data_IF_208402004719
#
_entry.id   IF_208402004719
#
_cell.length_a   1.000
_cell.length_b   1.000
_cell.length_c   1.000
_cell.angle_alpha   90.00
_cell.angle_beta   90.00
_cell.angle_gamma   90.00
#
_symmetry.space_group_name_H-M   'P 1'
#
loop_
_entity.id
_entity.type
_entity.pdbx_description
1 polymer ?
#
# COMPACT_ATOMS: atom_id res chain seq x y z
N UNK A 1 7.17 29.95 20.20
CA UNK A 1 7.40 31.34 19.36
C UNK A 1 8.60 30.94 18.64
N UNK A 2 8.58 31.54 17.86
CA UNK A 2 9.87 31.26 16.65
C UNK A 2 11.09 31.93 17.31
N UNK A 3 11.61 30.97 17.34
CA UNK A 3 13.02 31.80 17.47
C UNK A 3 14.26 31.30 16.63
N UNK A 4 14.78 32.30 15.55
CA UNK A 4 15.77 32.22 14.77
C UNK A 4 17.18 32.41 15.80
N UNK A 5 18.11 31.44 14.85
CA UNK A 5 19.10 31.32 15.95
C UNK A 5 20.28 31.21 14.59
N UNK A 6 21.66 32.09 14.37
CA UNK A 6 22.14 31.27 13.22
C UNK A 6 23.49 30.86 13.91
N UNK A 7 24.19 31.26 15.32
CA UNK A 7 25.02 30.33 16.59
C UNK A 7 24.32 30.14 17.76
N UNK A 8 24.54 29.15 17.88
CA UNK A 8 24.01 28.98 19.26
C UNK A 8 24.62 30.04 20.80
N UNK A 9 25.39 30.12 20.76
CA UNK A 9 26.35 31.04 21.58
C UNK A 9 25.97 32.66 21.19
N UNK A 10 25.35 32.92 20.08
CA UNK A 10 24.63 34.48 20.11
C UNK A 10 25.70 34.91 19.58
N UNK A 11 27.09 34.61 19.07
CA UNK A 11 28.45 35.63 18.84
C UNK A 11 28.23 36.28 17.67
N UNK A 12 27.44 36.24 16.86
CA UNK A 12 26.75 37.02 15.41
C UNK A 12 25.80 38.44 15.80
N UNK A 13 25.48 38.34 17.03
CA UNK A 13 24.12 39.34 17.53
C UNK A 13 22.92 38.54 17.68
N UNK A 14 22.88 37.10 17.52
CA UNK A 14 21.25 36.47 17.06
C UNK A 14 20.80 36.00 18.34
N UNK A 15 20.28 35.14 18.78
CA UNK A 15 18.84 34.64 19.73
C UNK A 15 20.02 34.18 20.30
N UNK A 16 20.79 33.88 21.61
CA UNK A 16 21.42 33.10 22.73
C UNK A 16 21.09 31.86 23.03
N UNK A 17 21.16 30.44 22.68
CA UNK A 17 20.49 29.35 22.91
C UNK A 17 20.23 28.97 24.63
N UNK A 18 20.91 30.06 25.56
CA UNK A 18 20.92 29.52 26.91
C UNK A 18 19.55 30.53 26.83
N UNK A 19 18.58 31.19 26.25
CA UNK A 19 17.47 31.81 26.37
C UNK A 19 16.42 31.11 25.25
N UNK A 20 16.31 30.03 24.70
CA UNK A 20 15.54 29.06 24.36
C UNK A 20 14.87 28.77 25.08
N UNK A 21 13.58 28.42 24.85
CA UNK A 21 12.11 27.91 25.94
C UNK A 21 11.97 26.34 24.85
N UNK A 22 11.15 25.49 26.15
CA UNK A 22 10.46 24.40 25.66
C UNK A 22 9.49 24.58 25.00
N UNK A 23 9.16 24.74 23.63
CA UNK A 23 7.71 24.74 23.11
C UNK A 23 8.30 25.79 22.15
N UNK A 24 9.34 26.48 22.16
CA UNK A 24 9.92 27.30 20.98
C UNK A 24 10.12 26.77 19.21
N UNK A 25 9.98 27.33 18.64
CA UNK A 25 10.16 26.67 16.97
C UNK A 25 11.71 27.73 16.31
N UNK A 26 12.58 26.33 16.58
CA UNK A 26 13.52 26.61 15.88
C UNK A 26 13.60 27.33 14.19
N UNK A 27 14.21 28.03 13.90
CA UNK A 27 14.05 27.96 12.52
C UNK A 27 15.57 29.06 12.48
N UNK A 28 16.18 28.42 11.57
CA UNK A 28 17.83 28.17 11.27
C UNK A 28 18.11 28.19 9.49
N UNK A 29 19.72 28.36 9.71
CA UNK A 29 19.92 27.77 8.28
C UNK A 29 20.16 26.83 7.73
N UNK A 30 20.76 25.94 8.66
CA UNK A 30 21.04 24.27 8.70
C UNK A 30 21.69 24.28 10.59
N UNK A 31 21.60 23.05 10.56
CA UNK A 31 21.81 22.60 12.31
C UNK A 31 23.04 21.79 11.89
N UNK A 32 23.86 21.70 13.07
CA UNK A 32 25.20 20.60 12.91
C UNK A 32 24.88 20.24 14.65
N UNK A 33 25.61 18.46 14.89
CA UNK A 33 25.65 18.35 16.14
C UNK A 33 25.47 18.86 17.34
N UNK A 34 26.27 19.87 17.39
CA UNK A 34 26.20 21.66 18.75
C UNK A 34 24.96 21.56 18.91
N UNK A 35 24.05 21.89 18.49
CA UNK A 35 22.52 22.51 18.19
C UNK A 35 21.68 21.61 18.63
N UNK A 36 21.89 19.53 18.98
CA UNK A 36 20.89 18.69 19.40
C UNK A 36 20.26 19.38 20.76
N UNK A 37 21.33 19.80 21.76
CA UNK A 37 20.02 20.14 23.05
C UNK A 37 19.48 21.20 22.89
N UNK A 38 19.43 22.10 21.71
CA UNK A 38 18.18 23.32 21.67
C UNK A 38 16.98 22.40 20.93
N UNK A 39 17.35 21.52 19.79
CA UNK A 39 16.62 20.62 19.21
C UNK A 39 16.19 19.54 19.45
N UNK A 40 16.33 18.99 20.79
CA UNK A 40 15.16 18.27 22.17
C UNK A 40 14.39 19.18 23.03
N UNK A 41 14.50 20.62 23.08
CA UNK A 41 13.68 21.57 23.38
C UNK A 41 12.70 22.53 22.58
N UNK A 42 12.98 21.82 21.23
CA UNK A 42 12.35 22.39 20.06
C UNK A 42 10.83 21.80 20.48
N UNK A 43 9.58 22.90 20.11
CA UNK A 43 8.66 22.27 19.55
C UNK A 43 8.20 21.65 17.98
N UNK A 44 8.97 22.60 16.96
CA UNK A 44 9.18 22.28 15.34
C UNK A 44 10.14 22.87 14.93
N UNK A 45 11.11 22.30 14.34
CA UNK A 45 12.70 22.75 13.72
C UNK A 45 12.33 23.04 12.32
N UNK A 46 12.74 24.69 11.42
CA UNK A 46 12.60 24.55 10.31
C UNK A 46 13.67 25.59 9.63
N UNK A 47 14.52 24.84 8.57
CA UNK A 47 15.75 24.83 7.91
C UNK A 47 15.46 25.65 6.48
N UNK A 48 16.45 26.77 6.22
CA UNK A 48 16.22 27.33 5.07
C UNK A 48 17.17 26.15 3.47
N UNK A 49 17.88 25.29 4.05
CA UNK A 49 19.02 24.21 3.77
C UNK A 49 18.42 22.81 4.01
N UNK A 50 18.67 22.20 3.57
CA UNK A 50 18.76 20.38 3.72
C UNK A 50 17.49 19.85 3.28
N UNK A 51 18.08 18.48 3.01
CA UNK A 51 17.00 17.52 2.11
C UNK A 51 16.94 16.88 3.07
N UNK A 52 16.03 15.61 3.11
CA UNK A 52 15.54 14.20 3.74
C UNK A 52 16.61 13.64 4.45
N UNK A 53 18.03 13.86 4.39
CA UNK A 53 18.83 12.86 4.94
C UNK A 53 19.78 13.76 5.51
N UNK A 54 19.73 15.62 5.87
CA UNK A 54 20.69 16.51 6.27
C UNK A 54 20.46 16.40 8.17
N UNK A 55 21.23 16.98 8.62
CA UNK A 55 21.66 16.53 9.97
C UNK A 55 20.18 17.11 10.80
N UNK A 56 19.53 17.92 10.69
CA UNK A 56 18.32 18.70 10.90
C UNK A 56 17.20 17.50 10.91
N UNK A 57 17.11 17.01 9.40
CA UNK A 57 16.04 16.22 8.96
C UNK A 57 16.24 14.76 9.91
N UNK A 58 17.37 13.77 10.10
CA UNK A 58 17.65 12.99 11.15
C UNK A 58 17.47 13.22 12.29
N UNK A 59 18.14 14.05 13.05
CA UNK A 59 17.93 14.46 14.45
C UNK A 59 16.43 14.56 14.90
N UNK A 60 15.67 15.36 14.17
CA UNK A 60 14.54 15.56 14.08
C UNK A 60 13.48 14.08 14.56
N UNK A 61 13.52 13.07 13.21
CA UNK A 61 12.79 11.90 13.31
C UNK A 61 13.22 10.93 14.62
N UNK A 62 14.55 10.91 14.95
CA UNK A 62 15.29 10.16 16.05
C UNK A 62 14.22 11.17 17.58
N UNK A 63 14.15 12.28 17.71
CA UNK A 63 13.51 12.79 19.12
C UNK A 63 12.25 13.24 18.66
N UNK A 64 11.03 12.75 17.79
CA UNK A 64 9.97 12.78 17.21
C UNK A 64 9.79 13.89 16.60
N UNK A 65 10.53 15.26 16.48
CA UNK A 65 10.14 16.42 16.53
C UNK A 65 9.68 16.38 15.61
N UNK A 66 8.96 17.38 15.13
CA UNK A 66 8.47 17.74 13.46
C UNK A 66 9.21 19.16 13.00
N UNK A 67 9.33 18.45 11.59
CA UNK A 67 11.02 19.11 10.91
C UNK A 67 10.30 19.89 9.75
N UNK A 68 10.60 20.52 8.90
CA UNK A 68 10.13 21.26 7.38
C UNK A 68 11.85 22.19 7.04
N UNK A 69 12.42 21.78 6.22
CA UNK A 69 14.03 21.92 6.03
C UNK A 69 13.99 22.12 4.49
N UNK A 70 14.61 22.54 3.99
CA UNK A 70 14.61 23.10 3.02
C UNK A 70 14.08 24.52 2.09
N UNK A 71 13.71 25.00 3.49
CA UNK A 71 12.57 25.95 2.79
C UNK A 71 12.83 27.41 1.94
N UNK A 72 13.93 27.75 1.92
CA UNK A 72 15.10 28.75 1.18
C UNK A 72 15.06 29.34 1.68
N UNK A 73 13.91 30.00 2.26
CA UNK A 73 13.32 31.83 2.56
C UNK A 73 12.86 31.70 3.98
N UNK A 74 12.93 30.67 4.70
CA UNK A 74 11.89 30.81 5.79
C UNK A 74 12.64 31.69 7.16
N UNK A 75 13.88 31.94 7.24
CA UNK A 75 14.65 32.91 8.04
C UNK A 75 14.42 34.59 7.50
N UNK A 76 13.92 34.41 6.32
CA UNK A 76 13.34 36.00 6.25
C UNK A 76 12.21 36.29 5.97
N UNK A 77 11.02 35.20 5.49
CA UNK A 77 9.90 34.98 5.79
C UNK A 77 9.27 35.21 7.47
N UNK A 78 9.89 34.27 8.11
CA UNK A 78 9.44 34.27 9.12
C UNK A 78 9.71 35.20 10.46
N UNK A 79 9.53 36.30 10.96
CA UNK A 79 9.94 37.09 12.25
C UNK A 79 10.26 36.40 13.45
N UNK A 80 11.32 36.93 14.12
CA UNK A 80 11.53 36.72 15.55
C UNK A 80 10.56 36.67 16.42
N UNK A 81 10.43 36.01 17.40
CA UNK A 81 9.20 36.24 18.56
C UNK A 81 7.33 35.87 17.81
N UNK A 82 7.62 35.59 16.40
CA UNK A 82 6.25 35.34 15.83
C UNK A 82 5.53 34.12 16.57
N UNK A 83 4.73 33.81 16.66
CA UNK A 83 4.09 33.02 16.44
C UNK A 83 3.49 32.39 15.42
N UNK A 84 3.80 30.64 14.72
CA UNK A 84 3.10 30.09 14.16
C UNK A 84 3.14 28.34 14.68
N UNK A 85 2.25 27.95 13.30
CA UNK A 85 2.19 26.08 13.36
C UNK A 85 2.99 25.73 12.25
N UNK A 86 3.91 24.59 12.55
CA UNK A 86 4.12 23.75 11.82
C UNK A 86 3.74 22.50 11.57
N UNK A 87 2.74 22.15 10.73
CA UNK A 87 2.57 21.03 10.57
C UNK A 87 3.31 19.72 9.22
N UNK A 88 3.42 18.95 9.39
CA UNK A 88 4.17 17.82 8.75
C UNK A 88 2.90 16.92 8.26
N UNK A 89 1.47 17.14 8.20
CA UNK A 89 0.51 16.26 7.98
C UNK A 89 0.43 16.02 6.89
N UNK A 90 0.41 16.55 5.79
CA UNK A 90 0.47 16.57 4.23
C UNK A 90 1.16 15.54 3.99
N UNK A 91 2.20 14.95 4.89
CA UNK A 91 3.20 13.55 4.16
C UNK A 91 4.28 14.45 3.99
N UNK A 92 4.73 14.55 2.58
CA UNK A 92 6.07 14.78 1.87
C UNK A 92 6.08 16.77 1.64
N UNK A 93 4.96 17.49 1.94
CA UNK A 93 5.21 18.82 2.20
C UNK A 93 4.70 19.05 3.67
N UNK A 94 5.85 19.97 3.94
CA UNK A 94 5.61 20.71 5.46
C UNK A 94 5.13 22.05 4.99
N UNK A 95 4.08 22.79 6.08
CA UNK A 95 2.97 23.73 5.80
C UNK A 95 3.82 24.86 7.13
N UNK A 96 3.76 25.78 7.24
CA UNK A 96 4.59 26.94 7.92
C UNK A 96 3.15 27.44 8.13
N UNK A 97 2.38 27.72 9.27
CA UNK A 97 0.79 28.95 9.26
C UNK A 97 1.44 29.80 9.52
N UNK A 98 0.64 30.77 10.13
CA UNK A 98 0.85 32.20 10.51
C UNK A 98 -0.38 32.27 11.54
N UNK A 99 0.48 32.40 12.98
CA UNK A 99 -0.84 32.60 14.30
C UNK A 99 -0.90 30.66 14.89
N UNK A 100 -0.98 30.70 15.64
CA UNK A 100 -1.19 29.56 17.06
C UNK A 100 -2.65 28.77 16.62
N UNK A 101 -2.80 27.68 15.50
CA UNK A 101 -3.50 27.31 15.27
C UNK A 101 -4.62 26.20 15.83
N UNK A 102 -6.07 26.38 16.72
CA UNK A 102 -6.32 24.94 17.07
C UNK A 102 -6.37 24.30 16.77
N UNK A 103 -5.92 22.78 17.50
CA UNK A 103 -6.29 21.81 16.82
C UNK A 103 -6.96 20.80 18.33
N UNK A 104 -7.71 19.70 17.68
CA UNK A 104 -8.51 18.72 18.66
C UNK A 104 -6.92 17.68 18.68
N UNK A 105 -6.94 17.28 19.96
CA UNK A 105 -6.00 15.99 20.12
C UNK A 105 -7.10 15.24 20.56
N UNK A 106 -7.11 13.65 19.39
CA UNK A 106 -8.08 12.64 20.15
C UNK A 106 -7.24 11.41 20.35
N UNK A 107 -6.83 11.33 21.32
CA UNK A 107 -6.00 10.15 22.22
C UNK A 107 -7.12 9.21 22.22
N UNK A 108 -6.70 7.76 21.31
CA UNK A 108 -7.24 6.55 21.94
C UNK A 108 -6.16 5.65 21.95
N UNK A 109 -6.74 5.12 23.05
CA UNK A 109 -6.05 3.56 24.00
C UNK A 109 -6.50 2.70 22.79
N UNK A 110 -5.44 2.02 22.60
CA UNK A 110 -5.16 0.75 21.38
C UNK A 110 -6.06 -0.26 22.56
N UNK A 111 -5.62 -0.26 23.51
CA UNK A 111 -6.21 -1.91 24.87
C UNK A 111 -7.91 -1.32 24.79
N UNK A 112 -8.44 -0.71 24.16
CA UNK A 112 -10.26 -0.29 24.55
C UNK A 112 -10.64 0.00 23.37
N UNK A 113 -10.54 -0.80 22.19
CA UNK A 113 -11.47 -0.59 21.22
C UNK A 113 -12.42 -1.63 20.85
N UNK A 114 -13.45 -1.09 20.57
CA UNK A 114 -14.68 -1.41 20.52
C UNK A 114 -14.49 -2.60 19.93
N UNK A 115 -15.38 -4.19 20.01
CA UNK A 115 -16.09 -5.05 19.48
C UNK A 115 -16.68 -4.86 18.01
N UNK A 116 -16.30 -5.46 17.01
CA UNK A 116 -16.64 -5.02 15.66
C UNK A 116 -17.08 -6.43 15.31
N UNK A 117 -18.72 -6.11 14.73
CA UNK A 117 -19.07 -6.79 13.85
C UNK A 117 -18.58 -7.93 12.84
N UNK A 118 -17.27 -6.90 12.15
CA UNK A 118 -16.75 -7.37 10.99
C UNK A 118 -15.15 -7.22 11.45
N UNK A 119 -14.08 -7.93 10.35
CA UNK A 119 -12.84 -7.70 10.70
C UNK A 119 -12.22 -6.34 9.94
N UNK A 120 -11.81 -5.45 10.31
CA UNK A 120 -10.75 -4.59 9.87
C UNK A 120 -9.00 -5.06 9.65
N UNK A 121 -8.96 -4.96 8.47
CA UNK A 121 -7.73 -5.45 7.64
C UNK A 121 -6.78 -4.61 6.95
N UNK A 122 -5.95 -4.49 6.91
CA UNK A 122 -5.18 -3.60 5.89
C UNK A 122 -4.50 -3.84 4.48
N UNK A 123 -4.72 -2.59 3.89
CA UNK A 123 -4.01 -2.64 1.89
C UNK A 123 -2.69 -2.77 2.72
N UNK A 124 -1.81 -3.39 2.41
CA UNK A 124 -0.27 -3.40 2.33
C UNK A 124 0.42 -3.45 1.12
N UNK A 125 0.99 -2.43 0.88
CA UNK A 125 2.01 -2.67 -0.50
C UNK A 125 3.67 -3.10 0.04
N UNK A 126 3.98 -2.25 0.80
CA UNK A 126 5.46 -1.85 1.14
C UNK A 126 6.15 -2.53 2.60
N UNK A 127 6.76 -3.67 2.02
CA UNK A 127 7.35 -4.67 3.02
C UNK A 127 8.22 -3.74 3.91
N UNK A 128 8.95 -2.85 3.67
CA UNK A 128 9.75 -1.92 4.33
C UNK A 128 9.27 -1.27 5.69
N UNK A 129 7.69 -1.29 5.58
CA UNK A 129 6.83 -0.38 6.68
C UNK A 129 5.98 -1.53 7.26
N UNK A 130 6.21 -2.70 6.86
CA UNK A 130 5.13 -3.78 6.86
C UNK A 130 5.32 -3.94 9.07
N UNK A 131 6.62 -4.16 9.51
CA UNK A 131 6.42 -3.86 11.14
C UNK A 131 6.18 -2.65 11.75
N UNK A 132 6.10 -1.54 10.73
CA UNK A 132 5.28 -0.13 11.76
C UNK A 132 3.99 -0.44 11.95
N UNK A 133 3.35 -1.05 10.58
CA UNK A 133 1.76 -1.51 10.10
C UNK A 133 1.29 -2.16 11.35
N UNK A 134 2.07 -3.23 12.07
CA UNK A 134 1.76 -4.39 12.15
C UNK A 134 1.58 -4.08 13.89
N UNK A 135 2.32 -2.86 14.23
CA UNK A 135 1.77 -2.19 15.23
C UNK A 135 0.26 -1.41 16.03
N UNK A 136 -0.37 -1.61 14.09
CA UNK A 136 -1.64 -0.61 14.67
C UNK A 136 -3.04 -2.07 15.20
N UNK A 137 -3.67 -1.74 15.48
CA UNK A 137 -4.53 -2.99 15.71
C UNK A 137 -5.46 -3.56 14.00
N UNK A 138 -5.44 -4.50 14.19
CA UNK A 138 -6.10 -4.98 12.83
C UNK A 138 -6.30 -7.12 13.00
N UNK A 139 -7.11 -7.48 11.98
CA UNK A 139 -7.01 -8.65 11.43
C UNK A 139 -6.32 -9.65 10.47
N UNK A 140 -5.21 -8.58 10.33
CA UNK A 140 -4.23 -9.37 9.06
C UNK A 140 -4.24 -7.99 7.85
N UNK A 141 -4.16 -8.46 6.92
CA UNK A 141 -3.51 -7.91 5.50
C UNK A 141 -5.10 -8.92 4.78
N UNK A 142 -5.93 -7.73 4.16
CA UNK A 142 -6.69 -7.90 3.22
C UNK A 142 -6.55 -7.85 1.73
N UNK A 143 -5.38 -6.87 1.32
CA UNK A 143 -4.63 -7.02 0.38
C UNK A 143 -3.00 -6.38 0.26
N UNK A 144 -2.57 -7.48 0.29
CA UNK A 144 -0.80 -7.63 -0.35
C UNK A 144 -0.45 -7.50 -1.58
N UNK A 145 0.29 -6.24 -1.92
CA UNK A 145 0.08 -5.84 -3.52
C UNK A 145 2.35 -6.32 -3.89
N UNK A 146 1.49 -7.23 -5.11
CA UNK A 146 2.97 -7.88 -5.30
C UNK A 146 3.62 -6.83 -6.42
N UNK A 147 2.86 -5.54 -6.68
CA UNK A 147 3.09 -4.17 -7.56
C UNK A 147 4.45 -3.49 -7.08
N UNK A 148 4.02 -3.43 -5.88
CA UNK A 148 5.05 -2.76 -5.17
C UNK A 148 6.89 -3.15 -5.33
N UNK A 149 6.53 -4.66 -4.60
CA UNK A 149 8.37 -5.22 -4.40
C UNK A 149 8.64 -5.57 -6.12
N UNK A 150 7.66 -5.59 -6.93
CA UNK A 150 8.20 -6.02 -8.40
C UNK A 150 8.74 -4.31 -8.77
N UNK A 151 7.99 -3.39 -8.64
CA UNK A 151 8.74 -1.88 -9.21
C UNK A 151 9.64 -1.70 -8.33
N UNK A 152 9.73 -1.66 -7.07
CA UNK A 152 10.55 -0.52 -5.89
C UNK A 152 11.84 -1.93 -5.89
N UNK A 153 11.58 -3.13 -5.60
CA UNK A 153 12.77 -4.09 -5.24
C UNK A 153 13.22 -4.87 -6.72
N UNK A 154 12.73 -5.22 -7.65
CA UNK A 154 12.85 -5.52 -8.49
C UNK A 154 13.15 -4.56 -9.51
N UNK A 155 12.82 -4.14 -10.18
CA UNK A 155 12.62 -3.02 -10.96
C UNK A 155 13.10 -3.56 -12.80
N UNK A 156 12.34 -4.71 -12.65
CA UNK A 156 13.11 -5.26 -13.99
C UNK A 156 12.10 -6.32 -14.57
N UNK A 157 11.28 -6.12 -15.68
CA UNK A 157 11.07 -7.18 -16.70
C UNK A 157 11.15 -8.80 -16.51
N UNK A 158 10.05 -9.52 -15.99
CA UNK A 158 10.87 -10.58 -16.02
C UNK A 158 10.87 -11.49 -16.87
N UNK A 159 10.36 -11.51 -18.12
CA UNK A 159 11.11 -11.87 -19.43
C UNK A 159 12.25 -11.44 -19.87
N UNK A 160 13.02 -9.81 -19.06
CA UNK A 160 14.40 -9.56 -19.45
C UNK A 160 15.34 -10.08 -18.55
N UNK A 161 14.66 -10.65 -17.48
CA UNK A 161 15.74 -11.76 -16.62
C UNK A 161 15.65 -13.12 -17.36
N UNK A 162 14.52 -13.53 -17.28
CA UNK A 162 14.11 -15.47 -18.45
C UNK A 162 15.52 -15.04 -19.57
N UNK A 163 15.10 -13.93 -20.40
CA UNK A 163 15.93 -13.94 -21.60
C UNK A 163 17.12 -13.24 -21.14
N UNK A 164 17.65 -13.35 -20.39
CA UNK A 164 19.15 -12.25 -19.84
C UNK A 164 20.04 -12.09 -21.07
N UNK A 165 20.37 -13.61 -21.72
CA UNK A 165 21.53 -13.41 -22.68
C UNK A 165 21.02 -12.75 -24.30
N UNK A 166 19.81 -12.53 -24.24
CA UNK A 166 19.25 -12.35 -25.50
C UNK A 166 19.05 -10.63 -25.19
N UNK A 167 19.16 -10.00 -24.22
CA UNK A 167 19.39 -8.37 -24.25
C UNK A 167 20.54 -7.65 -24.47
N UNK A 168 20.07 -6.49 -25.04
CA UNK A 168 21.09 -5.62 -25.05
C UNK A 168 22.30 -5.55 -24.21
N UNK A 169 23.26 -4.77 -24.60
CA UNK A 169 24.56 -4.87 -24.38
C UNK A 169 24.29 -3.96 -23.11
N UNK A 170 23.56 -2.88 -23.25
CA UNK A 170 23.30 -1.57 -22.14
C UNK A 170 22.51 -2.42 -20.91
N UNK A 171 21.13 -3.07 -21.24
CA UNK A 171 20.37 -3.92 -20.39
C UNK A 171 20.81 -4.60 -19.64
N UNK A 172 21.69 -5.82 -20.39
CA UNK A 172 22.50 -6.90 -19.32
C UNK A 172 23.43 -6.10 -18.54
N UNK A 173 24.02 -4.87 -18.43
CA UNK A 173 24.95 -3.97 -17.73
C UNK A 173 24.01 -3.79 -16.69
N UNK A 174 22.80 -3.49 -16.92
CA UNK A 174 21.75 -2.61 -15.96
C UNK A 174 21.40 -3.81 -14.99
N UNK A 175 21.01 -4.74 -15.51
CA UNK A 175 20.53 -6.20 -15.05
C UNK A 175 21.44 -6.37 -13.84
N UNK A 176 22.95 -6.87 -14.86
CA UNK A 176 24.13 -7.34 -13.74
C UNK A 176 24.64 -6.48 -12.78
N UNK A 177 24.11 -5.61 -12.45
CA UNK A 177 24.39 -4.55 -11.33
C UNK A 177 23.40 -4.37 -10.18
N UNK A 178 21.90 -4.62 -10.97
CA UNK A 178 20.50 -4.96 -10.24
C UNK A 178 20.58 -6.32 -9.06
N UNK A 179 21.31 -7.05 -9.95
CA UNK A 179 20.97 -8.45 -9.35
C UNK A 179 22.30 -9.19 -8.44
N UNK A 180 23.38 -8.00 -8.22
CA UNK A 180 24.47 -7.53 -7.23
C UNK A 180 23.97 -8.98 -6.15
N UNK A 181 24.87 -10.14 -5.83
CA UNK A 181 24.33 -10.98 -4.45
C UNK A 181 23.51 -12.45 -4.82
N UNK A 182 22.75 -12.37 -5.71
CA UNK A 182 22.30 -13.35 -6.11
C UNK A 182 22.62 -14.31 -7.56
N UNK A 183 22.57 -15.40 -7.57
CA UNK A 183 23.25 -16.33 -8.26
C UNK A 183 23.16 -15.83 -9.72
N UNK A 184 22.07 -15.74 -10.18
CA UNK A 184 21.27 -15.81 -11.50
C UNK A 184 20.27 -14.92 -11.61
N UNK A 185 20.32 -14.25 -12.79
CA UNK A 185 18.89 -12.95 -13.13
C UNK A 185 17.34 -13.53 -12.52
N UNK A 186 17.17 -15.04 -13.03
CA UNK A 186 15.83 -15.76 -12.60
C UNK A 186 15.43 -15.71 -11.17
N UNK A 187 16.57 -16.08 -10.42
CA UNK A 187 16.90 -16.27 -8.90
C UNK A 187 17.09 -14.95 -8.33
N UNK A 188 17.44 -13.95 -8.76
CA UNK A 188 16.92 -12.83 -8.00
C UNK A 188 15.75 -12.05 -8.43
N UNK A 189 14.75 -12.49 -9.03
CA UNK A 189 13.19 -12.36 -9.33
C UNK A 189 12.37 -12.95 -8.50
N UNK A 190 12.76 -14.27 -8.21
CA UNK A 190 11.95 -15.22 -7.02
C UNK A 190 12.39 -15.29 -5.77
N UNK A 191 13.81 -14.79 -5.49
CA UNK A 191 14.27 -14.02 -3.89
C UNK A 191 13.64 -12.94 -3.66
N UNK A 192 13.85 -12.20 -4.48
CA UNK A 192 13.12 -10.68 -4.31
C UNK A 192 11.68 -10.67 -3.64
N UNK A 193 10.83 -11.91 -4.13
CA UNK A 193 9.27 -11.85 -3.82
C UNK A 193 9.48 -12.73 -2.55
N UNK A 194 10.18 -13.43 -2.73
CA UNK A 194 10.10 -14.44 -1.44
C UNK A 194 10.71 -14.04 -0.54
N UNK A 195 11.67 -12.45 -0.31
CA UNK A 195 11.87 -11.58 0.70
C UNK A 195 10.52 -10.68 0.87
N UNK A 196 10.32 -9.92 -0.18
CA UNK A 196 9.26 -9.04 0.58
C UNK A 196 7.95 -9.54 1.20
N UNK A 197 7.19 -10.91 0.16
CA UNK A 197 6.11 -11.23 0.87
C UNK A 197 6.61 -12.11 2.24
N UNK A 198 7.51 -12.53 2.59
CA UNK A 198 7.60 -13.10 3.84
C UNK A 198 7.94 -11.97 4.93
N UNK A 199 8.59 -11.18 4.45
CA UNK A 199 8.78 -9.77 4.90
C UNK A 199 7.14 -9.28 6.02
N UNK A 200 6.14 -9.22 4.90
CA UNK A 200 5.16 -9.21 5.30
C UNK A 200 4.19 -10.12 6.13
N UNK A 201 4.46 -11.36 5.66
CA UNK A 201 3.79 -12.97 6.32
C UNK A 201 4.18 -12.62 7.94
N UNK A 202 5.59 -12.42 8.19
CA UNK A 202 5.92 -12.32 9.09
C UNK A 202 5.85 -10.98 9.73
N UNK A 203 5.61 -9.90 9.70
CA UNK A 203 5.12 -8.89 10.28
C UNK A 203 3.98 -9.14 10.82
N UNK A 204 2.77 -9.67 9.87
CA UNK A 204 1.03 -9.52 10.52
C UNK A 204 0.65 -11.50 11.16
N UNK A 205 2.09 -12.33 11.13
CA UNK A 205 1.89 -13.30 12.27
C UNK A 205 1.15 -13.06 13.45
N UNK A 206 -0.19 -14.27 13.80
CA UNK A 206 -0.86 -15.42 12.84
C UNK A 206 -1.25 -15.00 12.06
N UNK A 207 -2.12 -13.34 12.49
CA UNK A 207 -3.43 -13.05 11.11
C UNK A 207 -3.05 -13.40 9.99
N UNK A 208 -3.75 -13.73 8.97
CA UNK A 208 -3.56 -13.98 7.47
C UNK A 208 -3.32 -12.83 6.65
N UNK A 209 -2.59 -13.17 5.40
CA UNK A 209 -2.00 -12.30 4.68
C UNK A 209 -2.76 -12.32 3.08
N UNK A 210 -3.51 -11.92 3.05
CA UNK A 210 -4.04 -12.23 1.35
C UNK A 210 -3.35 -11.18 0.79
N UNK A 211 -2.48 -12.01 -0.35
CA UNK A 211 -1.48 -11.66 -1.22
C UNK A 211 -1.92 -11.80 -2.55
N UNK A 212 -1.98 -10.55 -3.42
CA UNK A 212 -2.56 -10.55 -4.58
C UNK A 212 -1.50 -10.76 -5.73
N UNK A 213 -1.56 -11.93 -6.82
CA UNK A 213 -0.57 -11.95 -7.82
C UNK A 213 -0.49 -10.47 -8.20
N UNK A 214 0.40 -10.37 -9.34
CA UNK A 214 0.97 -9.54 -9.88
C UNK A 214 -0.44 -8.53 -10.79
N UNK A 215 -0.85 -7.76 -10.69
CA UNK A 215 -2.34 -7.05 -11.14
C UNK A 215 -1.75 -6.09 -12.50
N UNK A 216 -0.78 -6.05 -12.62
CA UNK A 216 0.01 -5.20 -13.68
C UNK A 216 -0.74 -5.13 -15.17
N UNK A 217 -0.76 -3.48 -15.36
CA UNK A 217 -1.09 -3.26 -16.69
C UNK A 217 0.09 -3.58 -18.02
N UNK A 218 0.12 -3.59 -19.04
CA UNK A 218 0.81 -3.95 -19.95
C UNK A 218 2.38 -2.40 -20.32
N UNK A 219 0.99 -1.15 -19.56
CA UNK A 219 2.27 -0.07 -20.00
C UNK A 219 2.92 -0.07 -18.51
N UNK A 220 2.58 -1.03 -17.52
CA UNK A 220 3.17 -0.23 -16.58
C UNK A 220 4.35 -1.74 -16.32
N UNK A 221 4.30 -2.54 -16.42
CA UNK A 221 5.17 -3.58 -17.17
C UNK A 221 6.19 -3.16 -17.90
N UNK A 222 5.80 -2.25 -19.01
CA UNK A 222 6.34 -1.40 -19.95
C UNK A 222 7.56 -0.70 -19.53
N UNK A 223 7.41 -0.11 -18.47
CA UNK A 223 8.05 1.11 -17.70
C UNK A 223 9.10 0.12 -16.98
N UNK A 224 9.08 -0.87 -16.89
CA UNK A 224 10.36 -1.71 -16.15
C UNK A 224 11.74 -1.68 -17.49
N UNK A 225 12.50 -1.89 -16.49
CA UNK A 225 14.50 -2.13 -17.28
C UNK A 225 14.51 -3.46 -18.18
N UNK A 226 14.22 -3.37 -19.41
CA UNK A 226 13.95 -4.29 -20.24
C UNK A 226 12.32 -4.65 -20.70
N UNK A 227 11.28 -4.08 -20.15
CA UNK A 227 9.65 -3.92 -20.38
C UNK A 227 9.36 -3.86 -21.67
N UNK A 228 9.87 -2.69 -22.26
CA UNK A 228 9.47 -2.45 -23.57
C UNK A 228 9.46 -3.01 -25.02
N UNK A 229 10.37 -4.31 -24.96
CA UNK A 229 10.53 -4.70 -25.81
C UNK A 229 9.39 -6.10 -25.71
N UNK A 230 8.53 -6.69 -24.43
CA UNK A 230 7.62 -7.59 -24.42
C UNK A 230 6.16 -7.09 -24.08
N UNK A 231 6.08 -5.74 -23.95
CA UNK A 231 4.96 -5.46 -23.69
C UNK A 231 4.38 -4.39 -24.66
N UNK A 232 3.06 -5.05 -25.26
CA UNK A 232 2.13 -4.33 -26.22
C UNK A 232 1.86 -3.33 -26.34
N UNK A 233 1.64 -2.17 -27.03
CA UNK A 233 0.85 -1.12 -26.77
C UNK A 233 -0.40 -1.14 -26.85
N UNK A 234 -1.15 -0.91 -25.74
CA UNK A 234 -3.00 -1.03 -26.27
C UNK A 234 -3.82 0.08 -25.90
N UNK A 235 -4.51 0.11 -26.40
CA UNK A 235 -5.29 1.77 -26.69
C UNK A 235 -6.02 2.07 -25.21
N UNK A 236 -6.72 0.86 -24.19
CA UNK A 236 -7.14 0.41 -22.82
C UNK A 236 -6.08 -0.13 -22.06
N UNK A 237 -5.15 0.03 -21.35
CA UNK A 237 -4.91 -0.67 -20.70
C UNK A 237 -5.35 -1.18 -19.34
N UNK A 238 -6.28 -0.46 -19.07
CA UNK A 238 -7.29 -0.89 -17.67
C UNK A 238 -8.14 -2.27 -18.45
N UNK A 239 -8.48 -2.31 -19.48
CA UNK A 239 -9.26 -3.59 -19.77
C UNK A 239 -8.14 -4.72 -20.86
N UNK A 240 -6.90 -4.02 -20.47
CA UNK A 240 -5.85 -4.98 -21.77
C UNK A 240 -5.36 -5.97 -21.08
N UNK A 241 -3.98 -6.61 -21.56
CA UNK A 241 -3.75 -8.22 -21.20
C UNK A 241 -2.94 -7.95 -19.75
N UNK A 242 -3.69 -8.36 -18.56
CA UNK A 242 -3.63 -8.42 -17.41
C UNK A 242 -4.36 -9.26 -16.23
N UNK A 243 -3.92 -9.83 -15.25
CA UNK A 243 -4.58 -10.45 -14.30
C UNK A 243 -4.34 -12.11 -14.92
N UNK A 244 -5.58 -12.78 -14.86
CA UNK A 244 -6.05 -14.10 -14.61
C UNK A 244 -5.84 -14.29 -15.97
N UNK A 245 -5.98 -13.47 -17.07
CA UNK A 245 -5.67 -13.70 -19.14
C UNK A 245 -4.43 -13.54 -19.55
N UNK A 246 -3.65 -13.05 -18.50
CA UNK A 246 -1.85 -12.87 -18.89
C UNK A 246 -1.57 -14.27 -18.24
N UNK A 247 -1.47 -14.53 -16.86
CA UNK A 247 -1.07 -15.66 -16.51
C UNK A 247 -0.95 -17.04 -17.23
N UNK A 248 -2.07 -17.02 -17.70
CA UNK A 248 -2.73 -18.18 -18.83
C UNK A 248 -2.13 -18.27 -20.20
N UNK A 249 -1.78 -16.71 -20.09
CA UNK A 249 -0.63 -16.74 -21.97
C UNK A 249 0.59 -17.49 -22.04
N UNK A 250 0.78 -18.37 -23.24
CA UNK A 250 2.25 -18.91 -23.42
C UNK A 250 3.27 -17.81 -23.49
N UNK A 251 2.81 -16.88 -23.53
CA UNK A 251 3.99 -15.37 -23.57
C UNK A 251 4.14 -15.42 -22.14
N UNK A 252 3.69 -15.81 -21.40
CA UNK A 252 3.63 -14.90 -20.18
C UNK A 252 3.96 -15.91 -18.57
N UNK A 253 3.26 -17.31 -19.22
CA UNK A 253 3.00 -18.39 -18.38
C UNK A 253 4.50 -18.98 -17.51
N UNK A 254 5.67 -18.55 -18.43
CA UNK A 254 6.96 -18.66 -17.63
C UNK A 254 7.01 -17.59 -16.27
N UNK A 255 6.59 -16.39 -16.62
CA UNK A 255 6.92 -15.52 -15.47
C UNK A 255 5.80 -15.89 -14.50
N UNK A 256 4.97 -15.96 -14.40
CA UNK A 256 3.85 -16.64 -13.25
C UNK A 256 4.45 -17.21 -12.65
N UNK A 257 4.97 -18.75 -13.11
CA UNK A 257 5.52 -19.46 -12.58
C UNK A 257 6.55 -18.88 -11.77
N UNK A 258 7.64 -17.88 -11.63
CA UNK A 258 8.23 -17.33 -10.68
C UNK A 258 7.32 -16.55 -9.77
N UNK A 259 6.33 -16.17 -9.86
CA UNK A 259 5.55 -16.11 -8.61
C UNK A 259 5.27 -17.31 -7.45
N UNK A 260 4.38 -18.05 -8.53
CA UNK A 260 4.36 -19.32 -7.84
C UNK A 260 5.40 -19.69 -6.88
N UNK A 261 6.46 -19.50 -7.66
CA UNK A 261 7.56 -20.49 -7.11
C UNK A 261 8.28 -19.61 -5.83
N UNK A 262 8.05 -18.70 -5.53
CA UNK A 262 8.27 -17.56 -4.77
C UNK A 262 7.25 -17.42 -3.27
N UNK A 263 5.88 -17.48 -4.09
CA UNK A 263 5.33 -17.93 -2.67
C UNK A 263 5.28 -19.06 -2.08
N UNK A 264 5.31 -20.44 -3.02
CA UNK A 264 5.68 -21.66 -2.39
C UNK A 264 6.65 -21.64 -1.92
N UNK A 265 7.93 -21.08 -1.75
CA UNK A 265 9.17 -20.86 -1.24
C UNK A 265 8.62 -20.58 0.63
N UNK A 266 7.53 -19.34 0.40
CA UNK A 266 7.11 -18.40 1.44
C UNK A 266 6.33 -19.11 2.59
N UNK A 267 5.69 -19.96 2.11
CA UNK A 267 4.49 -20.86 2.71
C UNK A 267 5.05 -22.88 3.18
N UNK A 268 5.86 -23.09 2.20
CA UNK A 268 6.21 -24.56 2.23
C UNK A 268 7.41 -24.81 2.93
N UNK A 269 8.56 -23.84 2.46
CA UNK A 269 9.96 -24.04 2.99
C UNK A 269 10.28 -22.82 4.32
N UNK A 270 9.62 -22.04 4.44
CA UNK A 270 9.63 -20.75 5.14
C UNK A 270 8.72 -20.88 6.29
N UNK A 271 7.36 -21.95 6.66
CA UNK A 271 6.16 -22.18 6.64
C UNK A 271 5.49 -21.36 6.98
N UNK A 272 5.31 -20.15 6.25
CA UNK A 272 4.30 -19.59 6.39
C UNK A 272 2.92 -19.26 5.70
N UNK A 273 2.21 -19.95 6.76
CA UNK A 273 0.61 -20.81 6.58
C UNK A 273 -0.31 -19.15 6.79
N UNK A 274 -0.04 -18.89 6.96
CA UNK A 274 -1.00 -17.28 7.11
C UNK A 274 -1.20 -16.62 5.69
N UNK A 275 -0.14 -16.96 4.42
CA UNK A 275 -0.17 -16.38 3.13
C UNK A 275 -1.62 -16.95 2.68
N UNK A 276 -2.41 -16.38 2.11
CA UNK A 276 -3.49 -16.86 0.83
C UNK A 276 -3.25 -16.04 -0.16
N UNK A 277 -3.68 -16.72 -1.43
CA UNK A 277 -3.02 -16.64 -2.90
C UNK A 277 -4.48 -15.42 -3.36
N UNK A 278 -4.48 -14.75 -3.76
CA UNK A 278 -5.56 -13.92 -4.64
C UNK A 278 -5.40 -13.40 -5.73
N UNK A 279 -6.23 -13.95 -6.74
CA UNK A 279 -6.30 -14.12 -8.24
C UNK A 279 -7.03 -12.62 -8.77
N UNK A 280 -6.65 -11.74 -9.44
CA UNK A 280 -7.04 -10.22 -9.75
C UNK A 280 -7.67 -11.00 -11.29
N UNK A 281 -8.26 -10.02 -12.35
CA UNK A 281 -8.95 -9.64 -12.87
C UNK A 281 -9.44 -11.26 -13.87
N UNK A 282 -10.08 -11.93 -13.14
CA UNK A 282 -10.79 -13.45 -13.67
C UNK A 282 -12.19 -13.19 -14.53
N UNK A 283 -12.23 -13.13 -15.88
CA UNK A 283 -13.34 -12.37 -16.69
C UNK A 283 -14.27 -13.72 -17.03
N UNK A 284 -13.56 -15.12 -16.94
CA UNK A 284 -14.52 -16.05 -17.41
C UNK A 284 -14.13 -16.88 -16.36
N UNK A 285 -15.30 -18.40 -16.29
CA UNK A 285 -15.63 -19.50 -15.89
C UNK A 285 -13.75 -20.33 -16.09
N UNK A 286 -13.73 -20.04 -17.91
CA UNK A 286 -12.72 -21.07 -18.16
C UNK A 286 -11.18 -20.19 -17.59
N UNK A 287 -10.92 -19.18 -17.37
CA UNK A 287 -10.13 -18.43 -16.95
C UNK A 287 -9.72 -19.26 -15.07
N UNK A 288 -11.18 -18.63 -14.46
CA UNK A 288 -11.38 -19.22 -13.17
C UNK A 288 -10.34 -20.46 -12.96
N UNK A 289 -11.23 -21.60 -14.04
CA UNK A 289 -10.65 -22.97 -14.33
C UNK A 289 -9.23 -23.05 -14.34
N UNK A 290 -8.65 -22.54 -15.38
CA UNK A 290 -7.36 -22.60 -15.86
C UNK A 290 -6.48 -22.08 -15.32
N UNK A 291 -6.39 -20.65 -14.28
CA UNK A 291 -5.38 -20.30 -13.26
C UNK A 291 -5.65 -21.09 -11.97
N UNK A 292 -6.54 -22.11 -11.66
CA UNK A 292 -6.49 -22.86 -10.44
C UNK A 292 -6.06 -23.98 -10.77
N UNK A 293 -5.93 -24.67 -12.39
CA UNK A 293 -5.34 -25.84 -12.33
C UNK A 293 -3.76 -25.40 -12.77
N UNK A 294 -3.72 -24.76 -13.29
CA UNK A 294 -2.00 -23.35 -13.30
C UNK A 294 -0.96 -23.37 -11.95
N UNK A 295 -2.02 -23.02 -11.21
CA UNK A 295 -1.44 -22.77 -9.77
C UNK A 295 -0.94 -24.38 -9.18
N UNK A 296 -1.73 -25.36 -8.90
CA UNK A 296 -1.86 -26.92 -9.16
C UNK A 296 -0.80 -27.44 -9.29
N UNK A 297 -0.47 -26.98 -11.10
CA UNK A 297 0.91 -27.29 -11.86
C UNK A 297 2.08 -27.39 -11.12
N UNK A 298 2.07 -25.69 -11.13
CA UNK A 298 3.16 -25.52 -9.69
C UNK A 298 3.37 -25.57 -8.51
N UNK A 299 2.11 -26.85 -8.20
CA UNK A 299 2.81 -27.50 -6.60
C UNK A 299 1.67 -26.32 -5.44
N UNK A 300 1.23 -25.40 -5.67
CA UNK A 300 0.39 -24.55 -5.01
C UNK A 300 -1.64 -24.92 -5.43
N UNK A 301 -1.48 -25.90 -4.74
CA UNK A 301 -2.92 -26.51 -4.59
C UNK A 301 -3.82 -26.41 -3.71
N UNK A 302 -5.58 -25.55 -3.95
CA UNK A 302 -6.14 -25.38 -2.40
C UNK A 302 -6.36 -26.29 -1.67
N UNK A 303 -6.30 -26.07 -0.27
CA UNK A 303 -6.57 -26.98 0.92
C UNK A 303 -5.19 -27.69 1.10
N UNK A 304 -3.90 -27.94 -0.16
CA UNK A 304 -3.05 -28.58 0.20
C UNK A 304 -1.88 -27.85 0.77
N UNK A 305 -1.49 -28.08 2.25
CA UNK A 305 -0.82 -27.24 3.59
C UNK A 305 -1.59 -26.21 3.57
N UNK A 306 -2.84 -26.44 4.05
CA UNK A 306 -3.94 -25.32 4.28
C UNK A 306 -4.19 -23.76 3.17
N UNK A 307 -3.42 -24.17 2.19
CA UNK A 307 -3.52 -22.85 1.24
C UNK A 307 -4.74 -22.72 1.10
N UNK A 308 -5.56 -21.39 0.89
CA UNK A 308 -6.69 -20.63 0.20
C UNK A 308 -6.41 -19.84 -0.63
N UNK A 309 -7.10 -20.08 -1.70
CA UNK A 309 -7.04 -19.45 -3.13
C UNK A 309 -8.37 -18.22 -2.71
N UNK A 310 -8.16 -16.96 -3.09
CA UNK A 310 -9.50 -16.07 -2.95
C UNK A 310 -9.38 -15.32 -3.98
N UNK A 311 -10.39 -15.08 -5.19
CA UNK A 311 -10.23 -14.43 -6.11
C UNK A 311 -10.90 -12.85 -5.92
N UNK A 312 -9.92 -11.83 -6.62
CA UNK A 312 -10.41 -10.75 -6.86
C UNK A 312 -11.94 -10.50 -7.36
N UNK A 313 -13.14 -10.12 -6.79
CA UNK A 313 -14.32 -9.81 -7.70
C UNK A 313 -14.30 -8.19 -7.76
N UNK A 314 -14.09 -7.77 -9.10
CA UNK A 314 -13.55 -6.70 -9.68
C UNK A 314 -14.29 -6.49 -11.24
N UNK A 315 -15.31 -7.42 -11.50
CA UNK A 315 -15.97 -7.57 -13.05
C UNK A 315 -17.42 -7.60 -12.49
N UNK A 316 -17.71 -7.02 -13.59
CA UNK A 316 -19.47 -7.13 -13.54
C UNK A 316 -19.81 -8.61 -13.46
N UNK A 317 -18.97 -9.36 -14.44
CA UNK A 317 -19.01 -10.80 -14.68
C UNK A 317 -19.33 -11.78 -13.29
N UNK A 318 -17.96 -11.03 -12.22
CA UNK A 318 -18.04 -12.20 -11.57
C UNK A 318 -19.27 -11.61 -9.89
N UNK A 319 -19.93 -10.95 -9.94
CA UNK A 319 -21.12 -10.72 -9.83
C UNK A 319 -22.09 -11.06 -10.21
N UNK A 320 -22.47 -10.99 -11.62
CA UNK A 320 -23.29 -11.48 -12.30
C UNK A 320 -23.59 -13.32 -12.08
N UNK A 321 -22.38 -13.92 -12.13
CA UNK A 321 -21.86 -15.69 -12.26
C UNK A 321 -21.16 -15.80 -10.79
N UNK A 322 -21.07 -15.20 -9.83
CA UNK A 322 -21.06 -15.03 -8.45
C UNK A 322 -20.69 -16.70 -7.74
N UNK A 323 -21.87 -17.54 -8.18
CA UNK A 323 -22.02 -19.05 -8.07
C UNK A 323 -21.25 -20.12 -8.56
N UNK A 324 -20.90 -19.63 -9.47
CA UNK A 324 -20.27 -20.43 -10.27
C UNK A 324 -18.80 -20.50 -10.28
N UNK A 325 -18.37 -18.70 -9.97
CA UNK A 325 -16.57 -18.26 -9.70
C UNK A 325 -16.82 -18.84 -8.80
N UNK A 326 -17.53 -18.87 -7.49
CA UNK A 326 -16.77 -19.33 -6.04
C UNK A 326 -16.85 -21.17 -6.03
N UNK A 327 -17.38 -21.51 -7.29
CA UNK A 327 -16.74 -23.27 -7.27
C UNK A 327 -15.39 -23.24 -6.99
N UNK A 328 -14.26 -22.75 -7.74
CA UNK A 328 -13.45 -22.38 -8.05
C UNK A 328 -12.32 -21.85 -6.96
N UNK A 329 -12.73 -20.69 -5.94
CA UNK A 329 -12.15 -20.17 -5.21
C UNK A 329 -12.63 -19.97 -3.58
N UNK A 330 -12.31 -20.22 -2.38
CA UNK A 330 -12.03 -20.24 -0.75
C UNK A 330 -13.22 -19.33 -0.40
N UNK A 331 -13.48 -17.76 -1.22
CA UNK A 331 -13.80 -17.02 -1.62
C UNK A 331 -13.62 -15.53 -2.33
N UNK A 332 -13.55 -14.38 -1.59
CA UNK A 332 -14.07 -12.99 -2.54
C UNK A 332 -13.03 -12.46 -2.12
N UNK A 333 -12.38 -11.47 -2.71
CA UNK A 333 -12.30 -10.06 -1.97
C UNK A 333 -12.66 -8.97 -2.93
N UNK A 334 -13.75 -8.10 -2.88
CA UNK A 334 -13.90 -7.46 -3.58
C UNK A 334 -13.18 -6.26 -3.83
N UNK A 335 -12.47 -6.13 -5.28
CA UNK A 335 -12.11 -4.68 -5.87
C UNK A 335 -13.33 -3.42 -6.04
N UNK A 336 -13.67 -3.08 -5.50
CA UNK A 336 -14.62 -2.11 -5.51
C UNK A 336 -14.05 -0.85 -6.63
N UNK A 337 -12.77 -0.72 -7.15
CA UNK A 337 -12.50 0.38 -7.89
C UNK A 337 -12.83 -0.55 -9.18
N UNK A 338 -12.08 -1.50 -9.57
CA UNK A 338 -12.47 -1.24 -11.03
C UNK A 338 -13.51 -2.14 -10.64
N UNK A 339 -14.60 -2.78 -10.23
CA UNK A 339 -16.12 -2.99 -10.49
C UNK A 339 -16.66 -1.28 -10.54
N UNK A 340 -16.41 -0.53 -10.20
CA UNK A 340 -16.73 0.50 -10.22
C UNK A 340 -16.90 1.28 -11.37
N UNK A 341 -15.85 1.64 -11.94
CA UNK A 341 -15.24 1.54 -12.84
C UNK A 341 -15.77 1.14 -14.30
N UNK A 342 -15.94 -0.14 -13.85
CA UNK A 342 -16.58 -0.69 -15.30
C UNK A 342 -18.34 -1.83 -15.25
N UNK A 343 -18.68 -1.36 -13.86
CA UNK A 343 -20.38 -1.17 -14.17
C UNK A 343 -20.97 0.13 -14.49
N UNK A 344 -19.97 1.62 -13.97
CA UNK A 344 -20.29 3.01 -15.10
C UNK A 344 -20.00 2.98 -16.02
N UNK A 345 -18.47 2.68 -16.49
CA UNK A 345 -17.98 2.47 -17.97
C UNK A 345 -17.42 3.87 -18.06
N UNK A 346 -16.52 4.12 -16.44
CA UNK A 346 -15.52 4.80 -16.21
C UNK A 346 -14.25 4.89 -16.25
N UNK A 347 -13.11 5.63 -16.59
CA UNK A 347 -11.87 5.52 -16.53
C UNK A 347 -11.62 6.59 -15.34
N UNK A 348 -11.20 6.10 -13.96
CA UNK A 348 -11.51 7.37 -13.06
C UNK A 348 -10.32 8.53 -12.88
N UNK A 349 -9.30 8.28 -13.95
CA UNK A 349 -7.94 8.73 -14.07
C UNK A 349 -8.05 9.82 -15.31
N UNK A 350 -9.51 9.97 -16.02
CA UNK A 350 -10.02 10.49 -16.72
C UNK A 350 -10.89 11.93 -15.86
N UNK A 351 -10.04 12.95 -15.84
CA UNK A 351 -10.18 13.89 -15.06
C UNK A 351 -11.17 15.10 -15.58
N UNK A 352 -12.11 14.09 -16.60
CA UNK A 352 -13.64 14.59 -17.47
C UNK A 352 -14.38 14.34 -17.17
N UNK A 353 -14.25 13.16 -16.50
CA UNK A 353 -15.57 12.33 -15.97
C UNK A 353 -14.93 11.54 -14.59
N UNK A 354 -13.75 11.74 -14.03
CA UNK A 354 -13.73 11.17 -12.61
C UNK A 354 -14.80 11.85 -11.24
N UNK A 355 -15.36 12.47 -11.73
CA UNK A 355 -16.54 13.18 -10.81
C UNK A 355 -17.57 12.54 -10.40
N UNK A 356 -18.26 11.15 -11.65
CA UNK A 356 -19.11 10.15 -11.74
C UNK A 356 -18.94 9.01 -10.90
N UNK A 357 -17.48 8.89 -10.90
CA UNK A 357 -17.20 8.00 -9.79
C UNK A 357 -17.43 7.72 -8.57
N UNK A 358 -18.76 6.79 -7.89
CA UNK A 358 -19.08 6.33 -6.57
C UNK A 358 -19.05 5.04 -6.68
N UNK A 359 -18.39 4.64 -5.21
CA UNK A 359 -18.96 3.28 -5.28
C UNK A 359 -20.01 3.01 -4.60
N UNK A 360 -20.75 3.84 -4.39
CA UNK A 360 -22.06 3.82 -3.85
C UNK A 360 -23.15 3.74 -4.60
N UNK A 361 -22.55 4.16 -5.65
CA UNK A 361 -23.76 4.20 -7.08
C UNK A 361 -24.76 3.04 -7.18
N UNK A 362 -26.24 2.81 -6.91
CA UNK A 362 -26.61 1.65 -6.94
C UNK A 362 -26.56 0.85 -8.06
N UNK A 363 -25.82 0.97 -8.96
CA UNK A 363 -25.70 -0.41 -9.59
C UNK A 363 -24.41 -1.15 -9.02
N UNK A 364 -23.48 -0.30 -8.81
CA UNK A 364 -22.38 -0.70 -8.28
C UNK A 364 -22.71 -1.52 -6.99
N UNK A 365 -23.60 -0.86 -5.60
CA UNK A 365 -24.30 -1.54 -4.69
C UNK A 365 -24.95 -2.47 -4.75
N UNK A 366 -26.01 -3.12 -6.06
CA UNK A 366 -26.49 -4.04 -6.57
C UNK A 366 -25.40 -5.40 -6.46
N UNK A 367 -24.61 -5.15 -7.10
CA UNK A 367 -23.41 -6.41 -7.84
C UNK A 367 -22.20 -6.48 -6.65
N UNK A 368 -22.15 -5.43 -5.66
CA UNK A 368 -21.77 -6.05 -4.29
C UNK A 368 -22.86 -6.77 -3.62
N UNK A 369 -23.73 -6.47 -3.27
CA UNK A 369 -24.83 -7.31 -2.79
C UNK A 369 -25.21 -8.64 -3.16
N UNK A 370 -24.78 -8.75 -4.59
CA UNK A 370 -25.20 -9.93 -5.71
C UNK A 370 -23.41 -11.24 -4.82
N UNK A 371 -22.52 -10.30 -5.20
CA UNK A 371 -21.49 -11.26 -4.54
C UNK A 371 -21.13 -11.40 -3.05
N UNK A 372 -21.53 -10.55 -2.34
CA UNK A 372 -21.67 -11.05 -0.88
C UNK A 372 -22.57 -11.85 -1.00
N UNK A 373 -23.95 -11.87 -0.92
CA UNK A 373 -24.91 -13.12 -0.56
C UNK A 373 -24.50 -14.40 -1.14
N UNK A 374 -24.07 -14.62 -2.56
CA UNK A 374 -23.13 -15.60 -2.81
C UNK A 374 -22.38 -15.95 -2.21
N UNK A 375 -21.52 -15.58 -2.13
CA UNK A 375 -20.28 -15.95 -0.96
C UNK A 375 -20.61 -16.57 0.59
N UNK A 376 -21.66 -15.36 1.61
CA UNK A 376 -22.24 -16.24 2.70
C UNK A 376 -23.13 -17.24 2.57
N UNK A 377 -24.16 -17.33 0.96
CA UNK A 377 -25.41 -18.33 0.93
C UNK A 377 -24.14 -19.54 0.97
N UNK A 378 -22.86 -19.55 0.28
CA UNK A 378 -21.73 -21.08 0.28
C UNK A 378 -21.01 -20.90 1.31
N UNK A 379 -21.44 -19.98 2.81
CA UNK A 379 -20.12 -19.94 3.73
C UNK A 379 -18.64 -19.87 3.53
N UNK A 380 -18.21 -18.76 2.39
CA UNK A 380 -17.12 -18.57 2.06
C UNK A 380 -16.47 -16.82 2.29
N UNK A 381 -15.65 -17.14 2.29
CA UNK A 381 -14.88 -15.47 2.71
C UNK A 381 -15.36 -14.49 1.63
N UNK A 382 -15.64 -13.45 2.23
CA UNK A 382 -16.62 -12.07 1.44
C UNK A 382 -15.39 -11.24 1.90
N UNK A 383 -14.58 -10.23 1.67
CA UNK A 383 -13.92 -9.05 2.00
C UNK A 383 -14.37 -8.17 0.71
N UNK A 384 -13.49 -6.84 1.39
CA UNK A 384 -13.51 -5.76 0.21
C UNK A 384 -12.26 -4.89 0.57
N UNK A 385 -11.60 -4.73 -0.63
CA UNK A 385 -10.27 -4.02 -0.66
C UNK A 385 -11.08 -2.53 -1.64
N UNK A 386 -10.25 -1.32 -0.93
CA UNK A 386 -10.51 -0.21 -1.77
C UNK A 386 -10.52 0.89 -0.44
N UNK A 387 -10.58 2.12 -0.90
CA UNK A 387 -10.48 3.24 0.39
C UNK A 387 -12.11 3.76 0.11
N UNK A 388 -13.40 3.10 -0.96
CA UNK A 388 -14.53 3.68 -0.53
C UNK A 388 -14.91 3.83 0.98
N UNK A 389 -14.76 2.13 1.78
CA UNK A 389 -15.33 1.95 3.11
C UNK A 389 -14.73 3.37 4.60
N UNK A 390 -13.65 3.77 4.34
CA UNK A 390 -13.27 4.82 4.70
C UNK A 390 -13.33 6.12 4.36
N UNK A 391 -13.37 6.66 3.24
CA UNK A 391 -13.94 7.41 2.32
C UNK A 391 -15.15 7.95 2.63
N UNK A 392 -16.01 7.27 3.19
CA UNK A 392 -17.50 6.74 3.25
C UNK A 392 -17.98 6.18 4.34
N UNK A 393 -18.42 6.92 5.49
CA UNK A 393 -18.64 6.42 6.27
C UNK A 393 -19.73 5.68 6.47
N UNK A 394 -20.82 5.56 5.84
CA UNK A 394 -22.09 5.09 5.44
C UNK A 394 -22.08 4.04 4.53
N UNK A 395 -21.27 4.16 3.26
CA UNK A 395 -21.05 3.06 2.89
C UNK A 395 -20.40 1.78 3.70
N UNK A 396 -19.27 1.87 4.63
CA UNK A 396 -18.74 1.34 5.43
C UNK A 396 -19.94 0.61 6.06
N UNK A 397 -20.34 1.20 7.10
CA UNK A 397 -21.83 0.70 7.66
C UNK A 397 -22.59 -0.42 6.48
N UNK A 398 -23.03 0.60 5.25
CA UNK A 398 -24.17 -0.55 4.71
C UNK A 398 -22.86 -1.85 4.17
N UNK A 399 -22.29 -2.45 4.11
CA UNK A 399 -21.14 -3.07 4.24
C UNK A 399 -21.50 -4.46 4.93
N UNK A 400 -21.14 -3.71 6.37
CA UNK A 400 -21.68 -4.13 7.57
C UNK A 400 -23.22 -4.51 7.51
N UNK A 401 -24.25 -4.36 7.45
CA UNK A 401 -25.72 -4.72 7.15
C UNK A 401 -25.53 -5.81 6.19
N UNK A 402 -24.96 -5.46 5.06
CA UNK A 402 -25.14 -6.43 3.96
C UNK A 402 -24.48 -7.72 4.38
N UNK A 403 -23.27 -8.26 5.76
CA UNK A 403 -22.72 -8.83 5.67
C UNK A 403 -21.74 -9.39 5.40
N UNK A 404 -20.68 -8.63 4.91
CA UNK A 404 -19.15 -8.54 4.89
C UNK A 404 -18.57 -9.12 5.95
N UNK A 405 -17.41 -9.56 5.57
CA UNK A 405 -16.58 -10.51 6.85
C UNK A 405 -15.41 -9.42 7.51
N UNK A 406 -14.84 -8.87 6.02
CA UNK A 406 -13.81 -7.73 6.08
C UNK A 406 -13.95 -6.87 5.62
N UNK A 407 -13.03 -5.60 5.87
CA UNK A 407 -12.66 -4.48 5.37
C UNK A 407 -11.18 -3.80 5.13
N UNK A 408 -11.07 -4.04 4.13
CA UNK A 408 -9.56 -3.70 4.10
C UNK A 408 -9.01 -2.24 3.20
N UNK A 409 -8.47 -1.75 4.71
CA UNK A 409 -8.16 -0.51 4.18
C UNK A 409 -6.83 0.36 4.10
N UNK A 410 -6.64 1.04 4.26
CA UNK A 410 -4.91 1.79 4.49
C UNK A 410 -4.72 2.26 6.08
N UNK A 411 -3.45 1.82 6.19
CA UNK A 411 -3.08 2.00 7.61
C UNK A 411 -3.41 2.75 8.01
N UNK A 412 -3.31 4.13 7.63
CA UNK A 412 -3.88 5.67 8.42
C UNK A 412 -5.20 5.86 8.88
N UNK A 413 -6.12 4.81 7.76
CA UNK A 413 -7.53 5.14 8.14
C UNK A 413 -8.43 3.76 8.69
N UNK A 414 -7.57 3.06 9.10
CA UNK A 414 -8.05 1.59 9.90
C UNK A 414 -8.65 2.93 11.12
N UNK A 415 -8.39 2.99 12.18
CA UNK A 415 -8.23 3.60 13.82
C UNK A 415 -9.39 4.63 13.32
N UNK A 416 -9.69 5.19 12.30
CA UNK A 416 -10.95 6.22 12.22
C UNK A 416 -12.10 5.82 11.68
N UNK A 417 -12.00 4.33 11.26
CA UNK A 417 -12.96 3.49 10.54
C UNK A 417 -13.67 2.76 12.06
N UNK A 418 -12.36 1.64 12.45
CA UNK A 418 -12.19 1.16 13.56
C UNK A 418 -13.71 1.50 14.42
N UNK A 419 -13.17 2.95 15.07
CA UNK A 419 -14.13 3.80 16.08
C UNK A 419 -15.01 4.12 15.65
N UNK A 420 -15.61 4.58 14.42
CA UNK A 420 -16.92 5.18 13.70
C UNK A 420 -17.89 4.02 13.70
N UNK A 421 -17.35 2.36 13.00
CA UNK A 421 -18.12 1.74 12.90
C UNK A 421 -18.45 0.89 14.66
N UNK A 422 -17.58 0.97 15.17
CA UNK A 422 -17.47 1.03 17.49
C UNK A 422 -18.73 1.82 17.14
N UNK A 423 -18.89 3.12 17.33
CA UNK A 423 -20.36 3.89 17.97
C UNK A 423 -20.88 3.47 16.89
N UNK A 424 -21.31 3.02 16.29
CA UNK A 424 -22.40 2.79 15.26
C UNK A 424 -23.33 1.66 15.37
N UNK A 425 -22.23 0.41 15.97
CA UNK A 425 -22.52 -0.85 15.63
C UNK A 425 -22.24 -1.37 17.34
N UNK A 426 -21.94 -0.58 18.06
CA UNK A 426 -22.13 -0.93 19.83
C UNK A 426 -23.09 -1.36 20.39
N UNK A 427 -22.98 -2.45 20.90
CA UNK A 427 -24.17 -2.92 21.92
C UNK A 427 -24.46 -2.39 23.00
#
# INVERSE_FOLDING_TARGET
>A
KVQKMYSIDGRDGTFDGSKFQEGDILVTEMTDPDWEPIMKRASAIVTNRGGRTCHAAIIARELGVPAVVGCGNATDLIKEGTEVTVSCAEGDTGFIYQGILDYTVTTSEVDNLPELPIKVMMNVGNPDRAFDFARLPHAGVGLARLEFIINQMIGVHPKALINFDDQDERTKRQITEMIAGYDNPVEYYVAKLTEGISTLACAFSPEKVIVRMSDFKSNEYANLLGGDRYEPEEENPMLGFRGASRYLSEDFRDCFALECEALKRVRNDMGFNNVEIMIPFVRTLDEAKGVIELLAEHGLKRGENGLRVIMMCELPSNALLADEFLEYFDGFSIGSNDLTQLTLGLDRDSGIISELFDERNPAVKKLLSMAIKAAKAKGKYVGICGQGPSDHEDFAAWLVDEGIDSVSLNPDTVLKTWLYLGEKFAK
#
